data_IF_995361022767
#
_entry.id   IF_995361022767
#
_cell.length_a   1.000
_cell.length_b   1.000
_cell.length_c   1.000
_cell.angle_alpha   90.00
_cell.angle_beta   90.00
_cell.angle_gamma   90.00
#
_symmetry.space_group_name_H-M   'P 1'
#
loop_
_entity.id
_entity.type
_entity.pdbx_description
1 polymer ?
#
# COMPACT_ATOMS: atom_id res chain seq x y z
N UNK A 1 11.65 -24.30 -41.33
CA UNK A 1 10.55 -24.23 -40.32
C UNK A 1 11.57 -24.74 -39.42
N UNK A 2 12.09 -26.28 -39.63
CA UNK A 2 12.83 -26.55 -38.46
C UNK A 2 13.75 -25.79 -37.54
N UNK A 3 15.04 -25.29 -38.45
CA UNK A 3 15.41 -23.99 -37.96
C UNK A 3 14.85 -22.86 -36.68
N UNK A 4 13.66 -22.46 -37.06
CA UNK A 4 12.50 -21.65 -36.37
C UNK A 4 11.97 -22.12 -35.39
N UNK A 5 11.68 -23.38 -35.51
CA UNK A 5 10.85 -24.59 -34.25
C UNK A 5 11.95 -24.32 -33.69
N UNK A 6 12.98 -24.77 -33.09
CA UNK A 6 14.39 -25.04 -32.86
C UNK A 6 14.89 -23.68 -32.17
N UNK A 7 14.69 -22.49 -32.73
CA UNK A 7 14.82 -21.08 -31.95
C UNK A 7 13.97 -20.72 -30.80
N UNK A 8 12.30 -20.40 -31.59
CA UNK A 8 11.34 -20.99 -30.49
C UNK A 8 11.47 -21.62 -29.54
N UNK A 9 11.72 -23.18 -29.50
CA UNK A 9 11.80 -23.77 -28.09
C UNK A 9 13.14 -23.15 -27.35
N UNK A 10 14.49 -22.64 -27.97
CA UNK A 10 15.42 -21.84 -27.17
C UNK A 10 14.69 -21.05 -26.38
N UNK A 11 14.16 -19.97 -27.29
CA UNK A 11 13.77 -18.61 -26.32
C UNK A 11 12.73 -19.68 -25.13
N UNK A 12 11.37 -20.51 -25.34
CA UNK A 12 10.21 -20.99 -24.45
C UNK A 12 11.00 -21.15 -23.27
N UNK A 13 12.09 -22.61 -23.46
CA UNK A 13 13.22 -22.99 -22.23
C UNK A 13 13.94 -21.87 -21.24
N UNK A 14 14.23 -20.83 -22.26
CA UNK A 14 15.07 -20.17 -21.35
C UNK A 14 14.17 -19.20 -20.77
N UNK A 15 13.02 -19.15 -21.08
CA UNK A 15 12.02 -18.22 -20.29
C UNK A 15 11.19 -18.86 -19.08
N UNK A 16 10.93 -20.32 -19.73
CA UNK A 16 10.31 -20.99 -18.39
C UNK A 16 11.87 -21.12 -17.40
N UNK A 17 13.00 -20.85 -17.42
CA UNK A 17 14.07 -21.23 -16.88
C UNK A 17 14.15 -19.78 -15.51
N UNK A 18 13.60 -18.24 -16.75
CA UNK A 18 14.01 -17.41 -15.97
C UNK A 18 12.42 -17.40 -14.99
N UNK A 19 11.39 -17.27 -15.50
CA UNK A 19 10.06 -17.79 -14.48
C UNK A 19 10.66 -17.72 -13.40
N UNK A 20 10.70 -19.17 -13.30
CA UNK A 20 10.88 -20.35 -11.85
C UNK A 20 12.15 -19.62 -11.18
N UNK A 21 13.09 -18.63 -11.65
CA UNK A 21 14.06 -17.80 -10.95
C UNK A 21 13.52 -16.88 -10.49
N UNK A 22 12.30 -16.13 -10.74
CA UNK A 22 11.92 -14.96 -10.44
C UNK A 22 11.02 -15.63 -9.28
N UNK A 23 9.93 -16.94 -9.38
CA UNK A 23 9.13 -17.43 -9.14
C UNK A 23 9.76 -17.97 -7.16
N UNK A 24 11.23 -18.41 -7.36
CA UNK A 24 11.93 -18.61 -6.48
C UNK A 24 12.27 -17.38 -5.55
N UNK A 25 12.83 -16.34 -6.20
CA UNK A 25 13.42 -15.23 -5.46
C UNK A 25 11.95 -14.81 -4.57
N UNK A 26 11.00 -14.52 -5.65
CA UNK A 26 9.65 -14.27 -4.88
C UNK A 26 9.42 -14.98 -3.38
N UNK A 27 9.22 -16.25 -3.86
CA UNK A 27 9.24 -17.07 -2.88
C UNK A 27 10.45 -16.60 -1.22
N UNK A 28 11.28 -16.95 -1.09
CA UNK A 28 12.55 -16.28 -0.43
C UNK A 28 12.39 -14.62 0.22
N UNK A 29 11.57 -14.04 -0.64
CA UNK A 29 11.25 -13.10 -0.29
C UNK A 29 10.19 -12.67 1.07
N UNK A 30 8.77 -13.90 0.57
CA UNK A 30 7.84 -13.82 1.41
C UNK A 30 8.02 -14.67 2.36
N UNK A 31 8.67 -15.71 2.52
CA UNK A 31 9.30 -16.18 3.44
C UNK A 31 9.83 -15.63 4.69
N UNK A 32 10.76 -14.90 4.14
CA UNK A 32 11.36 -14.12 5.37
C UNK A 32 10.74 -12.93 5.83
N UNK A 33 9.78 -12.11 5.09
CA UNK A 33 8.61 -11.65 5.28
C UNK A 33 7.48 -11.75 6.00
N UNK A 34 7.16 -13.27 6.08
CA UNK A 34 6.19 -13.63 7.16
C UNK A 34 6.21 -14.19 8.27
N UNK A 35 8.06 -14.15 8.34
CA UNK A 35 8.60 -14.73 9.78
C UNK A 35 8.48 -13.16 10.95
N UNK A 36 8.04 -12.09 10.21
CA UNK A 36 8.05 -10.59 10.88
C UNK A 36 6.52 -10.59 10.59
N UNK A 37 6.29 -10.53 12.31
CA UNK A 37 4.81 -10.16 12.49
C UNK A 37 4.24 -8.60 12.21
N UNK A 38 3.83 -8.45 11.68
CA UNK A 38 2.81 -7.03 11.38
C UNK A 38 1.76 -6.71 12.24
N UNK A 39 1.77 -5.99 13.70
CA UNK A 39 1.00 -6.63 14.21
C UNK A 39 -0.36 -5.70 13.92
N UNK A 40 -0.04 -4.20 12.55
CA UNK A 40 -1.48 -3.78 12.80
C UNK A 40 -1.83 -4.22 11.32
N UNK A 41 -0.91 -4.89 10.64
CA UNK A 41 -1.50 -5.56 10.09
C UNK A 41 -2.81 -6.97 9.96
N UNK A 42 -2.51 -7.34 11.41
CA UNK A 42 -3.36 -8.22 11.77
C UNK A 42 -4.64 -7.82 12.90
N UNK A 43 -4.41 -6.86 13.37
CA UNK A 43 -5.22 -6.08 13.51
C UNK A 43 -7.00 -6.24 13.20
N UNK A 44 -7.83 -6.29 13.64
CA UNK A 44 -9.38 -5.97 13.03
C UNK A 44 -9.44 -4.30 12.64
N UNK A 45 -10.25 -4.42 11.70
CA UNK A 45 -10.62 -3.14 11.18
C UNK A 45 -11.32 -2.10 11.90
N UNK A 46 -11.58 -2.05 13.06
CA UNK A 46 -12.33 -1.31 14.16
C UNK A 46 -11.00 -1.24 14.78
N UNK A 47 -9.97 -1.95 15.17
CA UNK A 47 -8.87 -1.47 15.85
C UNK A 47 -8.38 -0.45 15.30
N UNK A 48 -7.97 -0.94 14.31
CA UNK A 48 -7.23 -0.14 13.18
C UNK A 48 -7.76 1.37 13.39
N UNK A 49 -8.99 1.65 12.57
CA UNK A 49 -9.64 2.31 12.55
C UNK A 49 -9.99 3.53 13.71
N UNK A 50 -10.06 3.14 14.85
CA UNK A 50 -10.06 3.33 16.24
C UNK A 50 -8.37 4.24 16.50
N UNK A 51 -7.63 3.44 16.58
CA UNK A 51 -6.11 4.33 16.29
C UNK A 51 -6.01 5.34 15.32
N UNK A 52 -6.15 5.23 13.89
CA UNK A 52 -6.07 5.62 12.71
C UNK A 52 -7.04 7.56 13.65
N UNK A 53 -7.88 7.21 14.18
CA UNK A 53 -8.49 8.50 14.68
C UNK A 53 -8.15 9.12 16.16
N UNK A 54 -7.61 8.41 17.00
CA UNK A 54 -6.01 8.74 17.97
C UNK A 54 -5.28 9.69 17.49
N UNK A 55 -5.06 9.53 16.26
CA UNK A 55 -4.04 10.23 15.61
C UNK A 55 -4.35 11.12 15.21
N UNK A 56 -5.51 12.09 15.27
CA UNK A 56 -6.18 12.92 14.49
C UNK A 56 -5.52 14.24 15.61
N UNK A 57 -5.65 15.03 15.08
CA UNK A 57 -4.81 16.27 15.79
C UNK A 57 -6.00 16.86 17.05
N UNK A 58 -5.26 17.55 17.86
CA UNK A 58 -6.79 17.62 19.60
C UNK A 58 -7.14 18.73 19.51
N UNK A 59 -7.14 19.44 17.96
CA UNK A 59 -8.11 20.71 17.99
C UNK A 59 -9.43 19.92 17.10
N UNK A 60 -9.24 18.78 16.20
CA UNK A 60 -10.54 18.19 15.78
C UNK A 60 -10.39 18.74 13.99
N UNK A 61 -9.81 20.04 13.76
CA UNK A 61 -9.86 20.14 12.17
C UNK A 61 -7.92 19.73 11.59
N UNK A 62 -8.85 18.90 10.81
CA UNK A 62 -7.60 18.38 9.68
C UNK A 62 -6.87 19.06 8.48
N UNK A 63 -5.55 19.60 8.78
CA UNK A 63 -5.21 20.46 7.26
C UNK A 63 -5.00 19.69 6.65
N UNK A 64 -5.25 18.84 5.15
CA UNK A 64 -4.91 17.80 3.91
C UNK A 64 -3.07 18.03 4.00
N UNK A 65 -2.65 17.05 4.54
CA UNK A 65 -1.26 17.08 4.27
C UNK A 65 -0.96 15.88 3.91
N UNK A 66 -0.10 15.07 2.82
CA UNK A 66 0.66 13.74 2.82
C UNK A 66 1.39 13.33 3.92
N UNK A 67 1.83 14.46 4.75
CA UNK A 67 2.54 14.17 6.69
C UNK A 67 1.75 14.06 7.51
N UNK A 68 0.26 14.51 7.29
CA UNK A 68 -0.56 14.04 8.55
C UNK A 68 -2.00 13.35 8.48
N UNK A 69 -2.50 12.66 9.66
CA UNK A 69 -3.46 11.87 9.52
C UNK A 69 -4.54 13.01 9.18
N UNK A 70 -5.81 12.48 8.16
CA UNK A 70 -5.67 10.91 7.49
C UNK A 70 -5.47 10.80 6.30
N UNK A 71 -4.44 11.59 5.86
CA UNK A 71 -3.96 11.57 4.30
C UNK A 71 -1.99 10.31 4.63
N UNK A 72 -1.85 10.18 5.65
CA UNK A 72 -0.72 9.90 5.78
C UNK A 72 -0.76 8.24 6.24
N UNK A 73 -2.28 7.84 6.72
CA UNK A 73 -2.77 6.22 7.09
C UNK A 73 -3.02 5.69 5.83
N UNK A 74 -3.82 6.81 5.25
CA UNK A 74 -3.96 6.27 3.55
C UNK A 74 -3.20 5.89 2.58
N UNK A 75 -1.93 6.61 2.84
CA UNK A 75 -0.52 6.00 1.80
C UNK A 75 -0.25 4.93 2.15
N UNK A 76 0.17 4.14 3.58
CA UNK A 76 0.85 3.34 3.73
C UNK A 76 0.79 1.85 3.19
N UNK A 77 -0.78 1.74 2.78
CA UNK A 77 -0.42 0.52 1.89
C UNK A 77 -2.28 -0.24 2.04
N UNK A 78 -2.60 -0.79 1.08
CA UNK A 78 -4.01 -0.87 0.22
C UNK A 78 -5.01 -0.56 1.27
N UNK A 79 -4.58 -1.89 2.09
CA UNK A 79 -5.59 -2.47 3.21
C UNK A 79 -6.28 -1.46 4.27
N UNK A 80 -4.88 -0.46 4.41
CA UNK A 80 -4.82 0.69 5.54
C UNK A 80 -5.93 2.14 4.85
N UNK A 81 -5.39 2.00 3.21
CA UNK A 81 -6.39 2.85 2.51
C UNK A 81 -7.85 2.46 2.45
N UNK A 82 -8.13 1.14 2.48
CA UNK A 82 -9.49 0.90 2.26
C UNK A 82 -9.94 1.05 3.76
N UNK A 83 -9.29 1.26 4.88
CA UNK A 83 -9.74 1.32 6.56
C UNK A 83 -10.14 2.44 6.49
N UNK A 84 -9.31 3.57 5.83
CA UNK A 84 -8.95 4.91 6.37
C UNK A 84 -10.00 5.83 5.50
N UNK A 85 -10.47 4.98 3.80
CA UNK A 85 -11.58 5.74 3.82
C UNK A 85 -13.07 5.36 3.96
N UNK A 86 -13.21 4.36 4.62
CA UNK A 86 -14.45 3.51 5.20
C UNK A 86 -14.64 4.13 6.57
N UNK A 87 -13.63 5.02 6.93
CA UNK A 87 -13.69 5.81 8.66
C UNK A 87 -14.25 6.94 8.25
N UNK A 88 -15.66 7.55 8.67
CA UNK A 88 -15.93 8.82 8.31
C UNK A 88 -15.65 9.81 9.26
N UNK A 89 -15.02 9.01 10.29
CA UNK A 89 -14.54 10.11 11.80
C UNK A 89 -13.69 10.84 11.12
N UNK A 90 -12.65 10.16 10.20
CA UNK A 90 -11.00 10.58 9.92
C UNK A 90 -11.47 12.10 9.39
N UNK A 91 -12.50 12.10 8.21
CA UNK A 91 -12.94 13.04 7.16
C UNK A 91 -14.12 14.01 7.82
N UNK A 92 -13.93 14.24 9.16
CA UNK A 92 -15.46 15.11 9.26
C UNK A 92 -15.00 16.70 9.69
N UNK A 93 -13.88 16.90 9.46
CA UNK A 93 -13.36 17.97 9.53
C UNK A 93 -11.94 18.44 9.08
N UNK A 94 -12.05 19.41 7.49
CA UNK A 94 -11.57 19.36 6.67
C UNK A 94 -10.95 20.97 6.18
N UNK A 95 -9.90 21.37 7.61
CA UNK A 95 -9.62 22.57 7.06
C UNK A 95 -8.87 22.99 5.69
N UNK A 96 -9.52 23.66 4.78
CA UNK A 96 -8.22 23.78 3.40
C UNK A 96 -8.52 25.59 3.30
N UNK A 97 -7.22 25.82 2.97
CA UNK A 97 -6.56 27.09 2.99
C UNK A 97 -6.45 27.34 1.87
N UNK A 98 -7.17 28.29 0.93
CA UNK A 98 -7.05 29.19 -0.22
C UNK A 98 -6.98 30.35 -0.37
N UNK A 99 -5.20 30.02 -0.74
CA UNK A 99 -4.68 31.01 -1.93
C UNK A 99 -4.45 31.68 -2.78
N UNK A 100 -4.99 32.65 -3.55
CA UNK A 100 -4.92 32.92 -4.47
C UNK A 100 -3.25 33.65 -4.48
N UNK A 101 -3.00 32.40 -5.91
CA UNK A 101 -1.89 33.36 -6.28
C UNK A 101 -1.83 34.72 -7.59
N UNK A 102 -1.63 35.80 -6.75
CA UNK A 102 -1.34 36.76 -7.50
C UNK A 102 -2.26 38.12 -7.56
N UNK A 103 -1.30 38.70 -6.25
CA UNK A 103 -0.96 40.00 -5.70
C UNK A 103 0.31 39.84 -5.53
#
# INVERSE_FOLDING_TARGET
>A
LARLDAEILRFRAHAEEYITALEQQRRAVSESLARVVYPVLTLPNEITSRIFVQCLPDHGRVRPSPRSVPLLVAQVCRRWREVALATCKLWSSIDVHITRSGE
#
